data_IF_465389869949
#
_entry.id   IF_465389869949
#
_cell.length_a   1.000
_cell.length_b   1.000
_cell.length_c   1.000
_cell.angle_alpha   90.00
_cell.angle_beta   90.00
_cell.angle_gamma   90.00
#
_symmetry.space_group_name_H-M   'P 1'
#
loop_
_entity.id
_entity.type
_entity.pdbx_description
1 polymer ?
#
# COMPACT_ATOMS: atom_id res chain seq x y z
N UNK A 1 -4.15 -12.29 37.75
CA UNK A 1 -4.52 -11.04 36.89
C UNK A 1 -2.92 -11.07 36.00
N UNK A 2 -3.12 -11.39 34.47
CA UNK A 2 -2.22 -10.81 33.49
C UNK A 2 -2.36 -9.40 33.41
N UNK A 3 -1.59 -9.00 33.96
CA UNK A 3 -0.69 -7.12 33.47
C UNK A 3 -0.37 -7.37 31.81
N UNK A 4 -1.56 -6.54 31.30
CA UNK A 4 -1.03 -6.54 29.56
C UNK A 4 -0.02 -5.45 29.82
N UNK A 5 1.36 -5.26 29.50
CA UNK A 5 1.87 -4.38 29.10
C UNK A 5 2.03 -4.12 27.75
N UNK A 6 1.09 -2.48 28.02
CA UNK A 6 1.70 -1.69 26.56
C UNK A 6 3.00 -1.37 26.04
N UNK A 7 3.11 -1.33 25.16
CA UNK A 7 4.80 -1.02 25.19
C UNK A 7 4.76 0.13 23.89
N UNK A 8 4.76 1.27 23.91
CA UNK A 8 4.37 2.27 23.70
C UNK A 8 6.00 2.25 22.01
N UNK A 9 5.71 2.38 21.25
CA UNK A 9 6.70 2.93 19.85
C UNK A 9 6.53 3.80 19.56
N UNK A 10 7.95 4.79 19.23
CA UNK A 10 8.00 6.04 18.66
C UNK A 10 8.64 6.15 17.45
N UNK A 11 7.60 6.65 16.61
CA UNK A 11 7.99 6.69 15.21
C UNK A 11 8.23 7.82 14.77
N UNK A 12 9.05 8.33 13.28
CA UNK A 12 8.91 9.21 12.72
C UNK A 12 8.26 9.82 11.74
N UNK A 13 6.99 10.41 11.60
CA UNK A 13 6.42 10.46 10.03
C UNK A 13 7.59 11.82 9.42
N UNK A 14 7.75 11.48 8.15
CA UNK A 14 8.02 12.27 7.14
C UNK A 14 7.03 12.62 5.44
N UNK A 15 6.94 13.94 5.92
CA UNK A 15 6.28 13.82 4.65
C UNK A 15 6.93 14.47 3.15
N UNK A 16 6.30 13.85 2.16
CA UNK A 16 7.02 14.37 1.38
C UNK A 16 5.92 14.69 0.15
N UNK A 17 6.66 15.30 -0.80
CA UNK A 17 6.00 16.28 -1.90
C UNK A 17 6.35 16.32 -3.08
N UNK A 18 5.91 15.83 -4.21
CA UNK A 18 6.17 15.48 -5.41
C UNK A 18 5.09 16.69 -6.67
N UNK A 19 6.43 18.11 -7.14
CA UNK A 19 5.04 18.99 -7.84
C UNK A 19 5.78 18.82 -9.03
N UNK A 20 6.68 17.71 -9.69
CA UNK A 20 6.82 17.67 -11.27
C UNK A 20 7.36 15.78 -10.99
N UNK A 21 6.39 15.29 -12.27
CA UNK A 21 6.68 14.06 -12.18
C UNK A 21 8.47 13.73 -12.95
N UNK A 22 9.23 12.66 -12.07
CA UNK A 22 10.47 12.60 -12.36
C UNK A 22 10.69 11.53 -13.53
N UNK A 23 11.49 11.92 -14.07
CA UNK A 23 12.03 11.18 -15.43
C UNK A 23 13.04 10.25 -14.71
N UNK A 24 13.12 8.82 -15.26
CA UNK A 24 13.45 7.77 -14.57
C UNK A 24 13.84 6.37 -15.85
N UNK A 25 14.33 5.57 -15.64
CA UNK A 25 14.89 4.70 -16.50
C UNK A 25 13.85 3.18 -15.74
N UNK A 26 12.70 2.80 -17.25
CA UNK A 26 12.82 1.35 -16.87
C UNK A 26 13.65 0.28 -16.85
N UNK A 27 13.66 -0.51 -15.65
CA UNK A 27 14.37 -2.08 -16.23
C UNK A 27 14.09 -3.00 -17.07
N UNK A 28 15.08 -2.99 -18.07
CA UNK A 28 15.15 -3.56 -19.45
C UNK A 28 15.01 -5.36 -19.05
N UNK A 29 15.22 -5.77 -18.53
CA UNK A 29 15.20 -7.39 -18.46
C UNK A 29 15.31 -7.73 -17.03
N UNK A 30 13.54 -7.68 -16.76
CA UNK A 30 13.07 -8.48 -15.43
C UNK A 30 13.10 -10.30 -15.22
N UNK A 31 13.53 -10.46 -14.05
CA UNK A 31 13.68 -12.11 -13.80
C UNK A 31 12.54 -12.83 -13.60
N UNK A 32 10.99 -11.91 -13.36
CA UNK A 32 9.76 -11.90 -12.52
C UNK A 32 9.24 -11.46 -13.81
N UNK A 33 7.97 -12.52 -13.72
CA UNK A 33 6.78 -11.68 -14.78
C UNK A 33 5.50 -10.58 -13.75
N UNK A 34 5.78 -9.65 -13.87
CA UNK A 34 4.99 -8.64 -12.97
C UNK A 34 3.79 -7.85 -13.77
N UNK A 35 2.84 -7.72 -12.89
CA UNK A 35 1.61 -7.37 -13.58
C UNK A 35 0.86 -6.07 -12.12
N UNK A 36 0.24 -4.88 -12.73
CA UNK A 36 -0.41 -4.44 -11.95
C UNK A 36 -1.82 -4.05 -12.05
N UNK A 37 -2.53 -4.14 -11.77
CA UNK A 37 -3.62 -4.00 -11.59
C UNK A 37 -4.97 -3.50 -10.77
N UNK A 38 -5.48 -2.36 -11.49
CA UNK A 38 -6.46 -1.60 -10.41
C UNK A 38 -7.49 -2.75 -10.15
N UNK A 39 -7.77 -2.64 -8.97
CA UNK A 39 -8.91 -3.07 -7.99
C UNK A 39 -10.74 -2.45 -8.16
N UNK A 40 -11.14 -2.92 -9.15
CA UNK A 40 -12.44 -2.87 -9.34
C UNK A 40 -13.68 -2.98 -8.11
N UNK A 41 -14.51 -2.03 -7.54
CA UNK A 41 -15.61 -2.59 -6.28
C UNK A 41 -15.05 -3.65 -5.66
N UNK A 42 -13.40 -4.13 -5.20
CA UNK A 42 -13.12 -4.78 -4.54
C UNK A 42 -13.67 -4.80 -2.90
N UNK A 43 -13.82 -5.90 -1.97
CA UNK A 43 -14.72 -5.55 -0.82
C UNK A 43 -13.61 -5.28 0.36
N UNK A 44 -13.82 -4.83 0.87
CA UNK A 44 -12.82 -4.39 2.20
C UNK A 44 -12.25 -4.93 2.76
N UNK A 45 -11.76 -6.58 2.94
CA UNK A 45 -11.09 -7.64 3.44
C UNK A 45 -10.06 -7.53 2.23
N UNK A 46 -10.15 -7.12 1.27
CA UNK A 46 -8.84 -7.06 0.12
C UNK A 46 -8.02 -6.14 0.59
N UNK A 47 -8.34 -4.87 1.13
CA UNK A 47 -7.73 -3.86 1.35
C UNK A 47 -6.93 -4.54 2.73
N UNK A 48 -7.63 -5.21 3.82
CA UNK A 48 -7.23 -5.14 5.39
C UNK A 48 -6.48 -6.48 4.90
N UNK A 49 -6.37 -7.12 4.25
CA UNK A 49 -5.41 -8.60 3.68
C UNK A 49 -4.40 -7.60 3.52
N UNK A 50 -4.20 -6.29 2.38
CA UNK A 50 -3.10 -6.07 2.34
C UNK A 50 -2.14 -4.86 3.51
N UNK A 51 -2.95 -4.43 4.12
CA UNK A 51 -3.07 -3.83 5.35
C UNK A 51 -2.18 -4.86 6.39
N UNK A 52 -2.70 -5.79 6.49
CA UNK A 52 -1.83 -6.93 7.22
C UNK A 52 -0.41 -7.31 6.76
N UNK A 53 -0.62 -7.91 5.61
CA UNK A 53 0.52 -8.70 5.14
C UNK A 53 1.53 -7.61 4.65
N UNK A 54 1.28 -6.22 4.61
CA UNK A 54 2.50 -5.29 4.34
C UNK A 54 2.81 -4.83 5.69
N UNK A 55 1.79 -4.49 5.91
CA UNK A 55 1.71 -3.38 7.40
C UNK A 55 2.53 -4.26 8.91
N UNK A 56 2.12 -6.11 8.79
CA UNK A 56 2.41 -6.19 10.07
C UNK A 56 3.66 -5.57 10.88
N UNK A 57 4.64 -5.76 9.84
CA UNK A 57 6.38 -5.63 10.11
C UNK A 57 6.77 -4.37 10.59
N UNK A 58 5.67 -3.49 10.15
CA UNK A 58 5.81 -1.92 10.44
C UNK A 58 5.13 -1.42 11.41
N UNK A 59 4.31 -2.43 12.09
CA UNK A 59 3.39 -1.81 13.31
C UNK A 59 2.36 -0.96 12.87
N UNK A 60 1.50 -1.28 11.50
CA UNK A 60 0.42 -0.78 10.84
C UNK A 60 -0.58 -1.41 11.58
N UNK A 61 -1.40 -0.15 12.60
CA UNK A 61 -2.61 -0.78 13.01
C UNK A 61 -3.67 -0.30 13.03
N UNK A 62 -3.53 1.14 12.91
CA UNK A 62 -4.86 2.06 12.80
C UNK A 62 -6.21 1.81 12.34
N UNK A 63 -6.33 1.09 11.09
CA UNK A 63 -7.23 0.51 10.33
C UNK A 63 -7.82 -0.58 10.84
N UNK A 64 -7.39 -1.63 11.54
CA UNK A 64 -7.44 -2.49 12.33
C UNK A 64 -8.34 -2.16 13.15
N UNK A 65 -8.67 -1.08 13.92
CA UNK A 65 -9.20 -0.71 14.84
C UNK A 65 -10.70 0.06 14.33
N UNK A 66 -10.63 0.43 13.74
CA UNK A 66 -11.73 1.39 12.45
C UNK A 66 -13.14 0.46 12.59
N UNK A 67 -13.63 1.14 12.27
CA UNK A 67 -15.52 0.41 12.37
C UNK A 67 -15.66 0.08 10.88
N UNK A 68 -16.27 -0.88 10.80
CA UNK A 68 -16.62 -1.30 9.53
C UNK A 68 -16.75 -0.43 8.04
N UNK A 69 -17.95 0.03 9.21
CA UNK A 69 -18.35 1.47 8.43
C UNK A 69 -17.05 2.66 7.45
N UNK A 70 -16.90 2.60 8.40
CA UNK A 70 -15.50 3.63 8.19
C UNK A 70 -14.29 3.04 6.80
N UNK A 71 -14.17 1.78 7.07
CA UNK A 71 -13.08 0.91 6.25
C UNK A 71 -14.06 0.96 5.13
N UNK A 72 -15.79 0.74 5.10
CA UNK A 72 -15.98 0.18 3.73
C UNK A 72 -16.34 1.63 3.44
N UNK A 73 -16.24 2.91 3.85
CA UNK A 73 -16.69 4.51 3.36
C UNK A 73 -15.09 4.54 2.45
N UNK A 74 -13.96 4.02 3.16
CA UNK A 74 -12.92 4.68 2.79
C UNK A 74 -12.53 3.83 1.21
N UNK A 75 -13.03 2.41 2.00
CA UNK A 75 -12.60 1.51 0.12
C UNK A 75 -13.52 1.91 -0.91
N UNK A 76 -14.76 1.74 -0.69
CA UNK A 76 -16.04 2.25 -1.74
C UNK A 76 -15.93 3.77 -2.17
N UNK A 77 -14.93 4.56 -1.67
CA UNK A 77 -14.44 6.04 -2.30
C UNK A 77 -14.47 5.93 -4.06
N UNK A 78 -15.00 6.32 -4.70
CA UNK A 78 -14.73 6.56 -5.98
C UNK A 78 -13.34 7.53 -6.27
N UNK A 79 -12.64 8.27 -5.35
CA UNK A 79 -11.59 8.90 -5.19
C UNK A 79 -10.25 8.03 -4.81
N UNK A 80 -10.47 7.19 -4.44
CA UNK A 80 -9.33 6.10 -3.47
C UNK A 80 -9.44 5.03 -4.21
N UNK A 81 -8.02 5.21 -5.03
CA UNK A 81 -8.03 3.57 -5.99
C UNK A 81 -6.55 2.75 -5.27
N UNK A 82 -7.22 1.44 -5.51
CA UNK A 82 -5.99 -0.05 -4.72
C UNK A 82 -5.64 -0.30 -6.29
N UNK A 83 -4.37 -0.48 -6.55
CA UNK A 83 -3.45 -1.37 -7.27
C UNK A 83 -2.86 -2.71 -6.96
N UNK A 84 -3.06 -3.61 -7.16
CA UNK A 84 -2.47 -5.18 -6.70
C UNK A 84 -1.20 -5.11 -7.63
N UNK A 85 -0.39 -5.52 -7.20
CA UNK A 85 0.75 -6.17 -7.49
C UNK A 85 1.22 -7.15 -7.61
N UNK A 86 1.31 -8.26 -8.56
CA UNK A 86 1.23 -8.93 -9.11
C UNK A 86 2.70 -9.74 -9.61
N UNK A 87 3.55 -10.55 -8.44
CA UNK A 87 4.62 -11.18 -9.18
C UNK A 87 4.67 -12.55 -9.28
N UNK A 88 4.97 -13.25 -10.73
CA UNK A 88 5.08 -14.57 -10.70
C UNK A 88 3.69 -14.90 -10.32
N UNK A 89 2.66 -14.16 -10.66
CA UNK A 89 0.83 -14.93 -10.38
C UNK A 89 0.50 -14.67 -9.02
N UNK A 90 1.06 -14.50 -7.91
CA UNK A 90 0.73 -14.25 -6.55
C UNK A 90 0.71 -12.67 -5.90
N UNK A 91 0.40 -12.15 -5.17
CA UNK A 91 -0.41 -10.40 -4.93
C UNK A 91 0.80 -10.44 -3.92
N UNK A 92 2.12 -9.47 -4.58
CA UNK A 92 3.29 -9.50 -3.93
C UNK A 92 2.84 -7.99 -3.44
N UNK A 93 2.29 -7.08 -3.21
CA UNK A 93 1.86 -5.57 -3.08
C UNK A 93 0.95 -5.07 -3.44
N UNK A 94 0.88 -3.85 -3.49
CA UNK A 94 -0.29 -2.97 -3.45
C UNK A 94 0.35 -1.82 -3.27
N UNK A 95 -0.15 -0.88 -3.46
CA UNK A 95 -0.01 0.98 -3.14
C UNK A 95 -1.72 1.24 -3.76
N UNK A 96 -1.86 2.46 -2.80
CA UNK A 96 -3.06 3.10 -2.52
C UNK A 96 -3.05 4.76 -3.12
N UNK A 97 -4.35 5.33 -4.08
CA UNK A 97 -3.73 6.72 -4.57
C UNK A 97 -4.92 6.85 -3.62
N UNK A 98 -5.03 8.29 -3.31
CA UNK A 98 -6.15 8.89 -2.63
C UNK A 98 -6.13 10.39 -3.66
N UNK A 99 -7.65 10.03 -4.16
CA UNK A 99 -7.66 11.78 -4.45
C UNK A 99 -9.06 12.78 -4.21
N UNK A 100 -8.95 11.92 -2.74
CA UNK A 100 -10.48 12.89 -1.95
C UNK A 100 -10.14 14.53 -1.85
N UNK A 101 -8.48 14.73 -1.49
CA UNK A 101 -8.41 15.94 -1.39
C UNK A 101 -8.43 16.73 -2.68
N UNK A 102 -8.81 17.56 -3.40
CA UNK A 102 -8.77 18.42 -4.86
C UNK A 102 -7.39 18.72 -5.18
N UNK A 103 -7.01 18.57 -6.38
CA UNK A 103 -5.50 18.83 -6.41
C UNK A 103 -4.44 18.24 -5.98
N UNK A 104 -4.72 17.00 -5.65
CA UNK A 104 -3.56 16.30 -4.60
C UNK A 104 -4.13 14.84 -4.60
N UNK A 105 -2.94 14.38 -5.02
CA UNK A 105 -2.61 12.95 -5.17
C UNK A 105 -1.97 12.50 -3.93
N UNK A 106 -2.16 11.62 -3.15
CA UNK A 106 -1.77 11.24 -2.20
C UNK A 106 -1.74 9.56 -2.17
N UNK A 107 -0.27 9.07 -2.10
CA UNK A 107 0.34 7.81 -2.01
C UNK A 107 -0.22 7.54 -0.44
N UNK A 108 -1.43 6.57 -0.30
CA UNK A 108 -1.75 6.36 1.38
C UNK A 108 -0.74 5.39 1.87
N UNK A 109 -0.86 4.02 0.95
CA UNK A 109 -0.45 2.79 1.51
C UNK A 109 0.44 2.58 -0.17
N UNK A 110 1.61 1.85 0.94
CA UNK A 110 2.71 1.37 -0.17
C UNK A 110 3.18 0.54 0.00
N UNK A 111 3.87 -1.22 -0.31
CA UNK A 111 4.44 -2.27 0.29
C UNK A 111 4.47 -3.03 -0.59
N UNK A 112 5.85 -4.01 -0.13
CA UNK A 112 5.46 -5.59 -0.16
C UNK A 112 5.24 -6.14 0.73
N UNK A 113 4.52 -7.66 -0.09
CA UNK A 113 4.59 -8.50 1.27
C UNK A 113 5.87 -9.52 1.32
N UNK A 114 6.24 -9.93 2.64
CA UNK A 114 7.95 -10.08 2.87
C UNK A 114 8.09 -11.14 2.33
N UNK A 115 7.69 -11.50 1.33
CA UNK A 115 7.98 -12.98 -0.30
C UNK A 115 8.66 -11.94 -0.67
N UNK A 116 8.36 -10.63 -1.27
CA UNK A 116 8.89 -10.19 -2.53
C UNK A 116 9.76 -8.74 -1.73
N UNK A 117 10.45 -8.81 -0.65
CA UNK A 117 10.83 -7.96 -0.38
C UNK A 117 12.80 -8.41 -0.65
N UNK A 118 13.46 -7.40 -0.55
CA UNK A 118 14.93 -7.51 -0.72
C UNK A 118 15.58 -8.08 -2.70
N UNK A 119 14.49 -8.00 -3.73
CA UNK A 119 14.42 -8.21 -4.69
C UNK A 119 14.33 -6.86 -5.78
N UNK A 120 14.54 -5.54 -5.28
CA UNK A 120 14.75 -4.14 -5.92
C UNK A 120 13.58 -3.62 -6.72
N UNK A 121 12.16 -5.31 -5.75
CA UNK A 121 10.52 -4.67 -6.37
C UNK A 121 10.24 -3.61 -5.83
N UNK A 122 10.71 -2.91 -4.84
CA UNK A 122 10.05 -1.74 -4.31
C UNK A 122 10.16 -0.84 -4.95
N UNK A 123 11.58 -0.60 -5.40
CA UNK A 123 11.91 0.75 -6.83
C UNK A 123 10.83 0.74 -7.67
N UNK A 124 10.68 -0.97 -8.66
CA UNK A 124 9.72 -0.65 -9.55
C UNK A 124 8.15 -0.26 -9.60
N UNK A 125 7.87 -0.61 -7.93
CA UNK A 125 6.03 -0.60 -7.48
C UNK A 125 5.97 0.74 -7.30
N UNK A 126 7.00 1.63 -6.93
CA UNK A 126 6.94 2.95 -6.56
C UNK A 126 7.24 3.76 -7.79
N UNK A 127 7.94 3.56 -8.57
CA UNK A 127 7.91 3.98 -9.93
C UNK A 127 6.03 3.98 -10.97
N UNK A 128 5.78 2.46 -10.45
CA UNK A 128 4.61 2.77 -11.13
C UNK A 128 3.41 3.39 -10.31
N UNK A 129 3.01 3.88 -9.08
CA UNK A 129 2.89 4.55 -8.60
C UNK A 129 2.61 5.96 -8.46
N UNK A 130 3.83 6.46 -9.03
CA UNK A 130 4.30 8.53 -9.61
C UNK A 130 4.17 8.14 -11.05
#
# INVERSE_FOLDING_TARGET
MDIIKKTKISYRVTYLEMNEVPKFDWPKNLKHKLSIFLAEDFPSWYFLFFYKQVGEKYFWTDWLNKSNKEIDDFVGNKNVLLYTFIKDGFPAGFYMLDYRTKDICDISFFGLVKEAIGMGLGKYLLKTAI
#
